data_IF_313926538440
#
_entry.id   IF_313926538440
#
_cell.length_a   1.000
_cell.length_b   1.000
_cell.length_c   1.000
_cell.angle_alpha   90.00
_cell.angle_beta   90.00
_cell.angle_gamma   90.00
#
_symmetry.space_group_name_H-M   'P 1'
#
loop_
_entity.id
_entity.type
_entity.pdbx_description
1 polymer ?
#
# COMPACT_ATOMS: atom_id res chain seq x y z
N UNK A 1 -19.66 -13.23 11.90
CA UNK A 1 -19.29 -12.06 10.84
C UNK A 1 -18.05 -11.08 11.24
N UNK A 2 -16.68 -11.48 10.65
CA UNK A 2 -15.93 -10.61 11.02
C UNK A 2 -16.34 -8.87 10.50
N UNK A 3 -16.20 -7.70 11.24
CA UNK A 3 -15.92 -6.57 11.01
C UNK A 3 -14.85 -5.75 10.86
N UNK A 4 -14.55 -5.19 9.99
CA UNK A 4 -12.99 -4.81 9.47
C UNK A 4 -13.21 -3.08 8.86
N UNK A 5 -12.68 -2.46 9.74
CA UNK A 5 -12.50 -1.10 9.82
C UNK A 5 -11.27 -0.66 8.86
N UNK A 6 -11.28 0.06 7.30
CA UNK A 6 -10.21 0.19 6.47
C UNK A 6 -9.95 2.10 6.20
N UNK A 7 -8.85 2.64 6.44
CA UNK A 7 -8.58 3.91 5.98
C UNK A 7 -8.14 3.80 4.79
N UNK A 8 -8.45 5.10 4.23
CA UNK A 8 -7.60 4.77 2.96
C UNK A 8 -8.30 3.79 1.82
N UNK A 9 -9.60 3.75 1.96
CA UNK A 9 -9.72 2.48 1.10
C UNK A 9 -9.76 2.46 -0.43
N UNK A 10 -9.62 4.04 -0.89
CA UNK A 10 -10.17 4.33 -2.67
C UNK A 10 -8.31 4.19 -3.07
N UNK A 11 -7.43 3.83 -2.52
CA UNK A 11 -6.21 3.46 -3.23
C UNK A 11 -6.34 2.27 -3.52
N UNK A 12 -5.06 1.63 -4.39
CA UNK A 12 -5.28 0.01 -5.10
C UNK A 12 -4.98 -0.99 -4.33
N UNK A 13 -4.46 -0.95 -2.99
CA UNK A 13 -4.49 -1.84 -1.62
C UNK A 13 -5.73 -1.99 -1.36
N UNK A 14 -6.11 -0.24 -0.91
CA UNK A 14 -7.48 -0.54 -0.21
C UNK A 14 -8.69 -0.94 -0.34
N UNK A 15 -8.51 -0.77 -1.75
CA UNK A 15 -9.86 -1.21 -2.86
C UNK A 15 -9.80 -2.87 -2.98
N UNK A 16 -8.73 -3.11 -3.62
CA UNK A 16 -8.65 -4.82 -3.24
C UNK A 16 -8.49 -5.43 -2.43
N UNK A 17 -8.23 -4.51 -0.89
CA UNK A 17 -8.99 -4.99 0.50
C UNK A 17 -10.29 -5.17 0.47
N UNK A 18 -10.90 -4.32 0.37
CA UNK A 18 -12.40 -4.24 0.50
C UNK A 18 -12.91 -5.90 -0.22
N UNK A 19 -12.56 -5.64 -1.57
CA UNK A 19 -13.52 -6.91 -2.39
C UNK A 19 -12.79 -8.14 -1.36
N UNK A 20 -11.90 -8.15 -1.14
CA UNK A 20 -11.02 -9.83 -0.95
C UNK A 20 -11.73 -9.86 0.73
N UNK A 21 -11.98 -8.49 1.64
CA UNK A 21 -12.68 -8.91 2.89
C UNK A 21 -14.28 -9.14 2.35
N UNK A 22 -15.48 -8.85 1.63
CA UNK A 22 -16.46 -8.76 1.09
C UNK A 22 -16.70 -10.61 0.59
N UNK A 23 -15.32 -10.62 -0.26
CA UNK A 23 -15.66 -12.50 -0.62
C UNK A 23 -15.38 -13.25 0.15
N UNK A 24 -14.69 -13.30 1.20
CA UNK A 24 -15.12 -13.91 2.55
C UNK A 24 -16.18 -13.78 4.00
N UNK A 25 -16.94 -12.63 3.35
CA UNK A 25 -18.10 -12.77 4.14
C UNK A 25 -17.65 -11.71 5.02
N UNK A 26 -16.91 -11.01 5.07
CA UNK A 26 -16.76 -9.82 6.16
C UNK A 26 -17.50 -8.40 5.88
N UNK A 27 -18.06 -7.73 6.72
CA UNK A 27 -18.32 -6.68 7.02
C UNK A 27 -17.52 -5.45 7.30
N UNK A 28 -17.29 -4.35 6.45
CA UNK A 28 -16.32 -3.78 5.72
C UNK A 28 -17.07 -2.15 6.14
N UNK A 29 -16.25 -1.24 7.36
CA UNK A 29 -16.47 0.09 7.55
C UNK A 29 -15.45 0.80 6.56
N UNK A 30 -15.42 1.35 5.54
CA UNK A 30 -14.76 2.26 4.52
C UNK A 30 -14.85 3.59 4.84
N UNK A 31 -13.45 4.09 5.77
CA UNK A 31 -13.12 5.86 6.13
C UNK A 31 -12.66 5.88 4.88
N UNK A 32 -13.53 7.33 4.35
CA UNK A 32 -13.23 8.03 2.84
C UNK A 32 -13.12 9.54 3.83
N UNK A 33 -12.00 10.06 2.73
CA UNK A 33 -11.77 11.17 2.78
C UNK A 33 -13.27 11.92 2.30
N UNK A 34 -13.71 12.92 2.70
CA UNK A 34 -15.24 14.06 2.75
C UNK A 34 -15.38 14.19 1.12
N UNK A 35 -16.43 14.19 0.46
CA UNK A 35 -15.85 14.70 -0.97
C UNK A 35 -14.92 14.04 -2.18
N UNK A 36 -14.35 12.62 -1.35
CA UNK A 36 -13.59 11.61 -2.82
C UNK A 36 -14.39 11.52 -3.90
N UNK A 37 -14.26 12.08 -5.31
CA UNK A 37 -14.36 11.53 -6.26
C UNK A 37 -14.47 9.90 -6.61
N UNK A 38 -13.33 9.40 -5.96
CA UNK A 38 -13.04 7.87 -5.58
C UNK A 38 -13.53 7.00 -5.07
N UNK A 39 -14.67 7.68 -3.74
CA UNK A 39 -15.68 7.09 -3.47
C UNK A 39 -16.80 6.05 -4.44
N UNK A 40 -17.04 6.54 -5.43
CA UNK A 40 -17.85 6.08 -6.57
C UNK A 40 -17.31 5.01 -7.58
N UNK A 41 -15.92 4.56 -7.31
CA UNK A 41 -15.06 2.96 -7.53
C UNK A 41 -15.16 2.29 -6.57
N UNK A 42 -15.94 2.83 -5.57
CA UNK A 42 -15.78 1.33 -4.51
C UNK A 42 -16.88 0.58 -4.75
N UNK A 43 -16.89 -0.79 -4.78
CA UNK A 43 -17.88 -2.02 -4.51
C UNK A 43 -19.41 -1.23 -4.75
N UNK A 44 -20.35 -1.95 -4.78
CA UNK A 44 -21.72 -1.62 -4.69
C UNK A 44 -21.95 -3.16 -3.86
N UNK A 45 -22.11 -3.31 -2.69
CA UNK A 45 -22.21 -4.11 -1.76
C UNK A 45 -22.98 -4.17 0.01
N UNK A 46 -23.99 -4.98 -0.08
CA UNK A 46 -24.67 -4.77 1.37
C UNK A 46 -23.78 -4.60 2.49
N UNK A 47 -22.23 -5.70 2.24
CA UNK A 47 -21.46 -5.51 3.39
C UNK A 47 -20.55 -4.42 3.40
N UNK A 48 -20.91 -3.51 2.43
CA UNK A 48 -19.43 -2.23 2.71
C UNK A 48 -20.43 -1.20 3.43
N UNK A 49 -20.04 -0.24 4.38
CA UNK A 49 -20.34 0.73 4.55
C UNK A 49 -19.32 1.75 4.63
N UNK A 50 -19.79 2.48 4.02
CA UNK A 50 -18.64 3.90 3.73
C UNK A 50 -19.34 5.20 4.38
N UNK A 51 -18.31 5.51 4.88
CA UNK A 51 -18.38 6.44 6.43
C UNK A 51 -17.24 7.55 5.73
N UNK A 52 -17.98 8.99 5.52
CA UNK A 52 -17.21 10.31 5.14
C UNK A 52 -16.47 10.99 6.27
N UNK A 53 -15.21 11.00 6.23
CA UNK A 53 -14.29 11.08 7.79
C UNK A 53 -12.89 11.64 7.08
N UNK A 54 -12.38 12.90 7.22
CA UNK A 54 -10.70 13.19 7.50
C UNK A 54 -9.76 12.13 8.45
N UNK A 55 -9.29 12.13 8.16
CA UNK A 55 -8.23 11.52 9.06
C UNK A 55 -7.67 12.28 10.27
N UNK A 56 -7.92 13.67 10.25
CA UNK A 56 -8.08 14.84 11.75
C UNK A 56 -9.14 14.46 11.93
N UNK A 57 -10.33 13.74 11.95
CA UNK A 57 -11.42 13.75 12.95
C UNK A 57 -11.96 11.91 12.81
N UNK A 58 -10.58 11.22 12.65
CA UNK A 58 -10.66 9.94 13.42
C UNK A 58 -11.79 9.82 14.39
N UNK A 59 -11.47 10.43 15.09
CA UNK A 59 -12.12 10.43 17.17
C UNK A 59 -13.70 10.40 16.93
N UNK A 60 -14.20 11.07 15.88
CA UNK A 60 -15.52 11.30 15.61
C UNK A 60 -16.32 10.27 15.02
N UNK A 61 -15.29 9.59 13.86
CA UNK A 61 -15.73 8.41 12.99
C UNK A 61 -16.25 7.04 14.55
N UNK A 62 -15.66 6.97 15.36
CA UNK A 62 -16.65 6.03 16.34
C UNK A 62 -17.81 5.94 16.68
N UNK A 63 -18.58 7.21 16.49
CA UNK A 63 -19.76 7.34 16.57
C UNK A 63 -20.69 6.93 16.09
N UNK A 64 -19.87 6.25 14.35
CA UNK A 64 -20.97 5.64 13.66
C UNK A 64 -20.25 4.34 12.88
N UNK A 65 -19.73 4.17 14.03
CA UNK A 65 -18.66 2.56 13.94
C UNK A 65 -19.53 1.33 15.29
N UNK A 66 -19.24 0.18 14.85
CA UNK A 66 -19.49 -0.43 15.52
C UNK A 66 -18.70 -0.63 17.28
N UNK A 67 -18.92 -1.34 18.07
CA UNK A 67 -17.96 -1.73 19.06
C UNK A 67 -17.56 -2.79 18.91
N UNK A 68 -17.66 -3.64 17.98
CA UNK A 68 -17.00 -5.24 18.43
C UNK A 68 -16.63 -5.58 16.86
N UNK A 69 -15.84 -4.67 16.32
CA UNK A 69 -14.56 -4.42 15.09
C UNK A 69 -13.65 -5.53 15.25
N UNK A 70 -12.72 -6.38 14.64
CA UNK A 70 -11.95 -7.67 14.97
C UNK A 70 -10.60 -7.03 14.36
N UNK A 71 -11.11 -5.76 13.13
CA UNK A 71 -8.99 -5.39 12.89
C UNK A 71 -9.65 -3.76 11.92
N UNK A 72 -8.33 -3.17 12.63
CA UNK A 72 -8.34 -2.21 11.51
C UNK A 72 -7.48 -2.06 10.83
N UNK A 73 -7.48 -1.87 9.53
CA UNK A 73 -6.17 -1.80 8.44
C UNK A 73 -6.01 -0.06 8.22
N UNK A 74 -4.96 0.64 8.20
CA UNK A 74 -4.76 1.94 7.92
C UNK A 74 -4.02 2.19 7.19
N UNK A 75 -4.51 2.55 5.85
CA UNK A 75 -3.68 2.92 4.61
C UNK A 75 -3.86 4.37 4.33
N UNK A 76 -4.43 5.37 5.50
CA UNK A 76 -4.82 6.34 4.90
C UNK A 76 -3.57 7.65 5.14
N UNK A 77 -2.81 8.64 4.30
CA UNK A 77 -1.77 8.89 4.31
C UNK A 77 -1.64 10.35 3.26
N UNK A 78 -1.75 11.37 3.88
CA UNK A 78 -1.51 12.52 3.26
C UNK A 78 -0.01 12.63 2.45
N UNK A 79 -0.14 13.39 1.30
CA UNK A 79 1.52 14.15 0.73
C UNK A 79 2.49 12.75 0.65
N UNK A 80 1.81 11.35 -0.39
CA UNK A 80 2.66 10.35 -0.37
C UNK A 80 3.30 10.21 -1.95
N UNK A 81 3.18 11.51 -2.42
CA UNK A 81 4.02 11.66 -3.74
C UNK A 81 4.41 12.83 -4.12
N UNK A 82 5.69 13.12 -4.75
CA UNK A 82 6.33 14.37 -5.42
C UNK A 82 6.66 14.93 -4.19
N UNK A 83 7.16 16.31 -4.24
CA UNK A 83 7.86 17.22 -3.41
C UNK A 83 6.94 17.01 -2.23
N UNK A 84 5.65 16.93 -2.38
CA UNK A 84 4.79 16.68 -0.74
C UNK A 84 5.55 15.94 0.20
N UNK A 85 5.99 14.71 -0.57
CA UNK A 85 6.89 13.35 0.26
C UNK A 85 7.89 14.64 1.69
N UNK A 86 8.08 15.32 1.40
CA UNK A 86 9.10 16.50 2.22
C UNK A 86 8.66 17.79 2.37
N UNK A 87 6.82 17.70 2.60
CA UNK A 87 6.62 18.61 3.69
C UNK A 87 5.95 18.19 4.96
N UNK A 88 6.88 18.77 5.93
CA UNK A 88 7.23 18.04 6.95
C UNK A 88 6.40 18.37 7.49
N UNK A 89 5.20 19.30 7.94
CA UNK A 89 4.40 19.52 8.37
C UNK A 89 2.60 18.75 8.36
N UNK A 90 2.99 18.25 7.32
CA UNK A 90 2.00 17.15 6.87
C UNK A 90 2.06 15.62 7.12
N UNK A 91 3.82 15.90 7.57
CA UNK A 91 4.16 14.28 7.68
C UNK A 91 4.05 14.08 8.52
N UNK A 92 4.31 15.60 9.96
CA UNK A 92 4.20 15.00 11.24
C UNK A 92 2.58 15.29 11.59
N UNK A 93 1.64 15.36 10.96
CA UNK A 93 0.08 15.15 10.95
C UNK A 93 0.23 13.86 10.85
N UNK A 94 0.50 13.12 9.93
CA UNK A 94 0.02 11.46 9.25
C UNK A 94 0.27 10.61 10.86
N UNK A 95 1.80 10.83 11.46
CA UNK A 95 1.82 10.26 12.78
C UNK A 95 0.94 10.14 13.74
N UNK A 96 0.40 11.76 13.91
CA UNK A 96 -1.16 12.04 14.41
C UNK A 96 -1.36 10.85 14.63
N UNK A 97 -2.06 11.15 13.21
CA UNK A 97 -3.62 10.31 12.37
C UNK A 97 -3.27 8.94 12.36
N UNK A 98 -2.22 8.56 12.58
CA UNK A 98 -1.85 6.58 12.67
C UNK A 98 -2.19 6.18 14.41
N UNK A 99 -1.20 7.29 14.77
CA UNK A 99 -1.91 7.09 16.87
C UNK A 99 -3.53 7.34 16.60
N UNK A 100 -4.05 8.31 16.51
CA UNK A 100 -5.70 8.62 16.22
C UNK A 100 -6.48 7.35 15.80
N UNK A 101 -5.79 6.58 14.39
CA UNK A 101 -6.22 5.39 14.18
C UNK A 101 -6.02 3.83 15.16
N UNK A 102 -4.90 4.19 15.67
CA UNK A 102 -5.06 3.11 17.14
C UNK A 102 -5.99 3.39 18.21
N UNK A 103 -6.31 4.27 18.65
CA UNK A 103 -6.79 4.69 19.29
C UNK A 103 -8.18 4.76 19.14
N UNK A 104 -8.99 4.63 17.83
CA UNK A 104 -9.87 4.58 17.54
C UNK A 104 -9.93 2.79 17.22
N UNK A 105 -9.32 2.35 16.76
CA UNK A 105 -9.33 0.82 16.75
C UNK A 105 -9.45 0.55 18.51
N UNK A 106 -9.04 0.65 19.20
CA UNK A 106 -9.24 0.18 20.58
C UNK A 106 -10.39 0.56 20.74
N UNK A 107 -11.09 1.54 20.64
CA UNK A 107 -12.52 2.00 20.60
C UNK A 107 -13.87 1.40 20.45
N UNK A 108 -13.40 0.75 19.22
CA UNK A 108 -14.11 -0.05 18.17
C UNK A 108 -13.68 -1.35 18.22
N UNK A 109 -13.05 -1.86 19.49
CA UNK A 109 -13.33 -3.16 20.04
C UNK A 109 -11.94 -3.65 19.08
N UNK A 110 -11.13 -3.42 18.34
CA UNK A 110 -10.55 -4.10 17.57
C UNK A 110 -9.37 -5.12 18.77
N UNK A 111 -9.43 -6.24 17.95
CA UNK A 111 -8.14 -7.02 18.89
C UNK A 111 -6.59 -7.09 17.90
N UNK A 112 -6.94 -6.38 17.13
CA UNK A 112 -5.35 -5.82 15.88
C UNK A 112 -5.53 -4.73 15.08
N UNK A 113 -4.42 -3.56 15.12
CA UNK A 113 -4.27 -2.93 14.45
C UNK A 113 -2.81 -3.14 13.01
N UNK A 114 -3.62 -3.13 12.32
CA UNK A 114 -2.52 -3.30 10.79
C UNK A 114 -2.12 -1.45 10.15
N UNK A 115 -1.03 -1.84 10.57
CA UNK A 115 -0.36 -0.15 10.00
C UNK A 115 0.58 -0.16 8.11
N UNK A 116 0.27 0.78 7.46
CA UNK A 116 1.06 0.38 5.96
C UNK A 116 1.98 1.41 5.82
N UNK A 117 3.27 0.76 6.18
CA UNK A 117 4.90 1.54 6.03
C UNK A 117 4.70 2.01 4.44
N UNK A 118 6.49 1.80 4.50
CA UNK A 118 6.84 1.51 3.05
C UNK A 118 8.19 1.36 2.92
N UNK A 119 8.61 0.77 2.25
CA UNK A 119 10.29 1.06 1.68
C UNK A 119 10.85 2.08 1.72
N UNK A 120 10.21 2.99 1.36
CA UNK A 120 10.94 4.67 2.11
C UNK A 120 11.46 4.52 3.24
N UNK A 121 11.36 3.72 4.53
CA UNK A 121 12.03 3.79 5.66
C UNK A 121 13.22 3.20 6.17
N UNK A 122 13.74 2.56 4.70
CA UNK A 122 15.20 1.74 4.64
C UNK A 122 15.89 2.76 3.87
N UNK A 123 15.65 3.76 3.81
CA UNK A 123 16.06 4.60 2.47
C UNK A 123 16.51 4.11 1.67
N UNK A 124 18.42 4.40 0.96
CA UNK A 124 18.72 3.46 0.32
C UNK A 124 19.58 2.37 0.56
N UNK A 125 19.38 0.85 -0.01
CA UNK A 125 19.93 -0.16 0.10
C UNK A 125 20.48 -1.54 -0.53
N UNK A 126 21.81 -1.72 -0.80
CA UNK A 126 21.80 -2.69 -1.98
C UNK A 126 21.64 -4.07 -1.67
N UNK A 127 20.37 -4.58 -1.94
CA UNK A 127 20.17 -5.96 -1.59
C UNK A 127 18.50 -5.99 -0.88
N UNK A 128 18.35 -7.59 -0.09
CA UNK A 128 17.19 -7.75 -0.14
C UNK A 128 16.92 -7.18 1.69
N UNK A 129 15.44 -6.63 0.88
CA UNK A 129 14.85 -5.81 2.12
C UNK A 129 14.06 -6.72 3.17
N UNK A 130 14.72 -6.52 3.99
CA UNK A 130 13.62 -7.71 5.28
C UNK A 130 13.44 -6.82 6.18
N UNK A 131 12.59 -7.58 7.61
CA UNK A 131 12.23 -6.68 8.16
C UNK A 131 13.36 -6.26 9.26
N UNK A 132 14.33 -7.18 9.31
CA UNK A 132 16.15 -7.12 9.95
C UNK A 132 16.70 -5.76 9.33
N UNK A 133 16.46 -5.21 8.13
CA UNK A 133 17.50 -4.20 7.21
C UNK A 133 17.32 -3.32 8.03
N UNK A 134 18.71 -2.62 8.41
CA UNK A 134 18.25 -1.28 9.05
C UNK A 134 17.55 -0.07 8.01
N UNK A 135 16.79 0.94 9.30
CA UNK A 135 15.83 2.03 8.56
C UNK A 135 16.57 3.10 8.69
N UNK A 136 17.17 3.52 7.54
CA UNK A 136 17.91 4.66 7.86
C UNK A 136 17.23 5.50 6.36
N UNK A 137 15.87 6.20 6.54
CA UNK A 137 15.30 7.01 5.07
C UNK A 137 15.76 8.20 5.46
N UNK A 138 15.55 8.39 4.03
CA UNK A 138 16.60 10.20 3.41
C UNK A 138 15.34 10.98 3.56
N UNK A 139 14.15 10.72 3.14
CA UNK A 139 12.97 11.82 2.99
C UNK A 139 12.01 11.96 4.35
N UNK A 140 11.07 12.79 4.18
CA UNK A 140 10.36 12.82 5.34
C UNK A 140 9.32 12.71 4.81
N UNK A 141 8.61 11.68 3.92
CA UNK A 141 7.99 10.25 4.24
C UNK A 141 8.24 9.27 4.58
N UNK A 142 9.84 8.92 4.72
CA UNK A 142 10.56 7.47 4.59
C UNK A 142 10.18 8.09 6.41
N UNK A 143 10.69 8.77 7.20
CA UNK A 143 10.94 9.50 8.33
C UNK A 143 9.88 9.48 8.70
N UNK A 144 8.72 10.13 8.36
CA UNK A 144 7.17 9.70 9.12
C UNK A 144 6.62 8.29 9.54
N UNK A 145 7.39 7.56 8.27
CA UNK A 145 6.03 6.35 8.17
C UNK A 145 7.01 5.56 9.51
N UNK A 146 8.42 5.45 9.48
CA UNK A 146 8.95 4.46 10.38
C UNK A 146 8.61 5.03 11.79
N UNK A 147 8.69 6.39 12.20
CA UNK A 147 8.06 7.32 13.27
C UNK A 147 6.71 6.70 13.16
N UNK A 148 5.68 7.19 12.74
CA UNK A 148 4.55 6.53 13.18
C UNK A 148 4.26 4.79 13.52
N UNK A 149 5.31 3.92 12.50
CA UNK A 149 5.29 2.72 12.69
C UNK A 149 5.80 2.25 14.38
N UNK A 150 6.70 3.10 14.43
CA UNK A 150 7.57 2.55 16.23
C UNK A 150 6.50 3.01 17.36
N UNK A 151 5.81 4.48 16.86
CA UNK A 151 5.37 5.03 18.15
C UNK A 151 3.41 4.27 17.92
N UNK A 152 2.76 4.46 16.98
CA UNK A 152 1.86 3.50 16.66
C UNK A 152 1.97 1.99 17.78
N UNK A 153 2.91 0.76 17.65
CA UNK A 153 3.44 0.17 18.32
C UNK A 153 2.94 0.41 19.96
N UNK A 154 4.22 0.83 20.37
CA UNK A 154 4.30 1.80 21.70
C UNK A 154 2.71 1.35 22.09
N UNK A 155 2.03 2.52 21.71
CA UNK A 155 0.73 2.83 21.86
C UNK A 155 -0.39 1.89 21.78
N UNK A 156 -0.21 0.91 21.15
CA UNK A 156 -1.12 -0.16 20.64
C UNK A 156 -0.83 -1.18 21.83
N UNK A 157 0.62 -1.31 22.15
CA UNK A 157 0.71 -1.81 23.25
C UNK A 157 0.38 -1.66 24.78
N UNK A 158 0.33 -0.38 24.68
CA UNK A 158 -0.18 0.20 26.06
C UNK A 158 -1.72 -0.40 26.26
N UNK A 159 -2.45 0.11 24.84
CA UNK A 159 -3.66 -0.41 24.72
C UNK A 159 -4.58 -2.06 25.12
N UNK A 160 -3.35 -3.14 24.55
CA UNK A 160 -3.61 -4.23 24.40
C UNK A 160 -4.31 -4.72 23.02
N UNK A 161 -3.87 -4.36 22.24
CA UNK A 161 -4.22 -4.37 20.66
C UNK A 161 -2.46 -5.01 19.81
N UNK A 162 -3.14 -5.98 19.76
CA UNK A 162 -2.14 -6.09 18.45
C UNK A 162 -1.66 -5.58 17.30
N UNK A 163 -0.06 -5.17 17.05
CA UNK A 163 -0.11 -4.39 16.06
C UNK A 163 0.70 -4.93 15.29
N UNK A 164 0.52 -4.86 14.07
CA UNK A 164 1.64 -5.21 13.15
C UNK A 164 1.91 -4.01 12.02
N UNK A 165 2.96 -3.92 11.62
CA UNK A 165 3.50 -3.08 10.61
C UNK A 165 3.86 -3.61 9.17
N UNK A 166 3.88 -3.04 8.50
CA UNK A 166 4.15 -3.48 6.99
C UNK A 166 4.71 -2.59 6.48
N UNK A 167 6.00 -2.96 5.48
CA UNK A 167 6.87 -2.18 4.89
C UNK A 167 6.87 -2.76 2.99
N UNK A 168 5.68 -1.89 2.47
CA UNK A 168 5.47 -1.75 1.26
C UNK A 168 6.43 -1.67 0.42
N UNK A 169 6.65 -2.58 -0.51
CA UNK A 169 7.44 -2.18 -1.83
C UNK A 169 6.44 -1.72 -3.01
N UNK A 170 7.10 -2.19 -4.14
CA UNK A 170 5.71 -1.19 -5.01
C UNK A 170 4.95 -1.95 -5.51
N UNK A 171 3.22 -1.65 -5.33
CA UNK A 171 2.25 -2.32 -5.28
C UNK A 171 1.68 -1.90 -6.73
N UNK A 172 1.10 -1.88 -7.56
CA UNK A 172 0.43 -1.74 -9.14
C UNK A 172 -0.67 -2.92 -9.40
N UNK A 173 -1.90 -2.10 -9.58
CA UNK A 173 -3.04 -2.99 -9.98
C UNK A 173 -4.00 -1.63 -10.02
N UNK A 174 -5.45 -2.17 -10.66
CA UNK A 174 -6.61 -1.24 -10.40
C UNK A 174 -6.75 0.25 -9.22
N UNK A 175 -7.06 1.06 -10.34
CA UNK A 175 -6.97 2.26 -8.91
C UNK A 175 -5.83 2.33 -8.02
N UNK A 176 -4.64 2.50 -8.74
CA UNK A 176 -3.34 2.98 -8.37
C UNK A 176 -3.35 4.38 -8.86
N UNK A 177 -2.76 5.49 -8.47
CA UNK A 177 -2.11 6.54 -8.86
C UNK A 177 -2.06 6.46 -10.39
N UNK A 178 -2.62 7.69 -11.03
CA UNK A 178 -2.33 7.79 -12.63
C UNK A 178 -0.92 8.28 -12.65
N UNK A 179 0.26 9.18 -11.87
CA UNK A 179 1.31 9.36 -11.79
C UNK A 179 2.51 8.02 -11.48
N UNK A 180 1.65 6.67 -11.12
CA UNK A 180 2.52 6.08 -11.00
C UNK A 180 3.23 5.22 -12.39
N UNK A 181 4.71 4.60 -11.87
CA UNK A 181 5.06 4.06 -13.75
C UNK A 181 4.77 3.35 -14.18
N UNK A 182 3.56 2.76 -14.10
CA UNK A 182 3.00 1.37 -14.63
C UNK A 182 1.37 2.49 -15.25
N UNK A 183 0.71 2.64 -14.32
CA UNK A 183 -0.58 3.71 -15.19
C UNK A 183 -0.42 4.74 -16.27
N UNK A 184 0.87 5.70 -15.95
CA UNK A 184 1.29 6.89 -16.58
C UNK A 184 1.76 6.07 -18.03
N UNK A 185 2.79 5.12 -17.97
CA UNK A 185 2.88 3.91 -19.08
C UNK A 185 1.79 3.60 -19.48
N UNK A 186 0.66 3.22 -19.10
CA UNK A 186 -0.10 2.12 -19.93
C UNK A 186 -1.32 3.57 -20.61
N UNK A 187 -1.33 4.57 -19.47
CA UNK A 187 -2.46 5.76 -20.55
C UNK A 187 -1.61 6.24 -21.43
N UNK A 188 -0.03 6.53 -21.49
CA UNK A 188 0.69 7.50 -22.76
C UNK A 188 0.37 6.26 -24.35
N UNK A 189 0.76 5.23 -23.52
CA UNK A 189 0.86 3.78 -24.79
C UNK A 189 -0.59 3.95 -25.03
N UNK A 190 -1.79 4.20 -24.78
CA UNK A 190 -3.30 3.88 -25.15
C UNK A 190 -3.67 5.91 -25.89
N UNK A 191 -3.12 6.18 -25.58
CA UNK A 191 -2.66 8.04 -25.96
C UNK A 191 -2.12 8.11 -27.90
N UNK A 192 -1.07 7.14 -27.73
CA UNK A 192 -0.49 7.22 -29.14
C UNK A 192 0.59 7.44 -28.60
N UNK A 193 1.23 8.04 -27.41
CA UNK A 193 2.62 8.29 -27.06
C UNK A 193 3.12 7.93 -27.28
N UNK A 194 4.78 8.20 -27.17
CA UNK A 194 5.89 7.58 -26.98
C UNK A 194 6.34 7.83 -25.46
N UNK A 195 6.34 7.09 -24.55
CA UNK A 195 6.69 6.92 -23.21
C UNK A 195 7.75 7.26 -23.23
N UNK A 196 8.90 7.60 -22.45
CA UNK A 196 10.03 8.27 -21.91
C UNK A 196 10.84 7.55 -20.58
N UNK A 197 11.78 6.83 -20.34
CA UNK A 197 12.41 6.23 -19.45
C UNK A 197 13.90 6.86 -19.02
N UNK A 198 13.88 6.53 -17.86
CA UNK A 198 15.36 5.86 -17.71
C UNK A 198 16.00 4.72 -18.29
N UNK A 199 17.34 4.84 -18.24
CA UNK A 199 17.76 2.81 -19.72
C UNK A 199 17.18 1.93 -18.47
N UNK A 200 16.53 1.94 -17.07
CA UNK A 200 15.52 1.04 -16.57
C UNK A 200 16.41 -0.46 -16.38
N UNK A 201 17.93 -0.08 -15.77
CA UNK A 201 18.58 -1.22 -15.21
C UNK A 201 18.42 -1.18 -13.71
N UNK A 202 17.38 -0.44 -13.17
CA UNK A 202 16.81 -0.77 -11.36
C UNK A 202 16.29 -2.04 -11.74
N UNK A 203 16.71 -3.10 -10.81
CA UNK A 203 16.11 -4.31 -9.83
C UNK A 203 15.18 -3.65 -9.02
N UNK A 204 13.73 -4.16 -10.20
CA UNK A 204 12.19 -3.86 -9.04
C UNK A 204 11.68 -4.58 -8.54
N UNK A 205 10.69 -5.05 -7.48
CA UNK A 205 10.07 -5.78 -7.05
C UNK A 205 8.52 -5.09 -7.25
N UNK A 206 7.63 -5.98 -8.39
CA UNK A 206 6.01 -4.97 -8.41
C UNK A 206 5.14 -6.07 -8.12
N UNK A 207 4.29 -6.04 -6.63
CA UNK A 207 3.38 -7.12 -6.21
C UNK A 207 2.05 -6.28 -6.66
N UNK A 208 1.03 -7.58 -7.06
CA UNK A 208 -0.30 -6.77 -7.47
C UNK A 208 -1.08 -6.71 -6.29
N UNK A 209 -1.87 -5.58 -6.63
CA UNK A 209 -2.63 -5.39 -5.26
C UNK A 209 -3.26 -6.31 -4.99
N UNK A 210 -4.14 -7.24 -5.64
CA UNK A 210 -4.78 -8.82 -4.91
C UNK A 210 -3.99 -9.06 -4.47
N UNK A 211 -2.81 -9.62 -4.55
CA UNK A 211 -1.93 -10.07 -3.74
C UNK A 211 -0.97 -9.59 -3.10
N UNK A 212 -1.73 -8.18 -2.65
CA UNK A 212 -1.00 -7.11 -1.68
C UNK A 212 -2.25 -7.58 -0.83
N UNK A 213 -3.61 -7.35 -1.18
CA UNK A 213 -4.82 -7.40 -0.34
C UNK A 213 -4.61 -8.75 0.31
N UNK A 214 -4.56 -9.70 -0.47
CA UNK A 214 -4.32 -11.37 0.35
C UNK A 214 -3.66 -11.58 1.28
N UNK A 215 -2.33 -10.76 1.19
CA UNK A 215 -1.44 -11.04 2.13
C UNK A 215 -1.85 -9.87 3.25
N UNK A 216 -2.50 -8.77 3.37
CA UNK A 216 -2.98 -7.88 4.49
C UNK A 216 -4.18 -8.80 5.07
N UNK A 217 -4.98 -9.44 4.28
CA UNK A 217 -6.41 -10.33 4.95
C UNK A 217 -5.38 -11.69 6.04
N UNK A 218 -4.59 -12.24 5.05
CA UNK A 218 -3.67 -13.02 5.94
C UNK A 218 -3.12 -12.34 6.94
N UNK A 219 -2.50 -11.42 6.92
CA UNK A 219 -2.16 -10.85 8.43
C UNK A 219 -3.41 -10.77 9.57
N UNK A 220 -4.00 -10.30 9.19
CA UNK A 220 -5.39 -10.07 9.62
C UNK A 220 -5.60 -11.13 11.02
N UNK A 221 -6.01 -12.07 10.14
CA UNK A 221 -6.13 -13.61 10.80
C UNK A 221 -4.77 -14.21 11.49
N UNK A 222 -4.31 -14.45 10.96
CA UNK A 222 -2.65 -15.10 11.09
C UNK A 222 -1.35 -14.06 11.99
N UNK A 223 -0.84 -13.16 11.73
CA UNK A 223 0.29 -11.97 11.66
C UNK A 223 -0.09 -11.72 12.93
N UNK A 224 1.33 -11.53 13.62
CA UNK A 224 1.94 -11.70 14.76
C UNK A 224 2.17 -10.21 15.46
N UNK A 225 1.66 -10.52 16.91
CA UNK A 225 2.25 -8.92 17.62
C UNK A 225 3.63 -8.53 17.51
N UNK A 226 3.08 -7.26 17.19
CA UNK A 226 4.82 -6.85 17.38
C UNK A 226 5.98 -6.57 16.20
N UNK A 227 5.39 -7.44 14.90
CA UNK A 227 6.15 -7.71 14.10
C UNK A 227 5.97 -6.78 12.94
N UNK A 228 7.11 -6.74 12.23
CA UNK A 228 7.39 -5.74 10.88
C UNK A 228 7.37 -6.93 9.63
N UNK A 229 6.57 -6.90 8.91
CA UNK A 229 6.40 -7.43 7.48
C UNK A 229 6.72 -6.57 6.56
N UNK A 230 7.75 -7.29 5.43
CA UNK A 230 7.82 -6.86 4.54
C UNK A 230 7.24 -7.22 3.25
N UNK A 231 6.19 -5.98 2.65
CA UNK A 231 5.51 -6.42 1.30
C UNK A 231 5.88 -6.43 0.13
N UNK A 232 6.05 -6.98 -0.65
CA UNK A 232 6.80 -7.75 -2.14
C UNK A 232 6.07 -9.17 -3.44
N UNK A 233 6.80 -8.95 -3.99
CA UNK A 233 6.36 -11.04 -4.88
C UNK A 233 7.43 -11.34 -4.41
N UNK A 234 8.81 -11.50 -3.81
CA UNK A 234 10.08 -11.69 -3.37
C UNK A 234 10.72 -12.00 -5.33
N UNK A 235 10.07 -11.37 -6.14
CA UNK A 235 11.04 -11.56 -7.36
C UNK A 235 11.15 -10.54 -8.25
N UNK A 236 12.04 -10.05 -8.15
CA UNK A 236 12.73 -8.46 -8.67
C UNK A 236 13.23 -8.73 -10.31
N UNK A 237 13.18 -7.98 -11.04
CA UNK A 237 13.92 -7.75 -12.42
C UNK A 237 14.18 -6.61 -12.77
N UNK A 238 15.36 -6.32 -13.75
CA UNK A 238 15.53 -4.68 -14.75
C UNK A 238 14.13 -4.08 -14.72
N UNK A 239 13.89 -2.75 -14.68
CA UNK A 239 12.81 -2.18 -14.60
C UNK A 239 12.12 -1.70 -16.22
N UNK A 240 13.59 -1.84 -17.00
CA UNK A 240 13.57 -1.66 -18.45
C UNK A 240 12.57 -3.41 -19.17
N UNK A 241 12.55 -4.68 -18.57
CA UNK A 241 12.07 -5.58 -18.72
C UNK A 241 10.16 -5.25 -18.40
N UNK A 242 9.82 -5.10 -17.11
CA UNK A 242 8.26 -4.70 -16.96
C UNK A 242 7.91 -3.50 -17.96
N UNK A 243 8.96 -2.42 -18.49
CA UNK A 243 8.18 -1.29 -19.26
C UNK A 243 7.82 -1.80 -20.65
N UNK A 244 8.69 -2.92 -21.10
CA UNK A 244 8.49 -3.95 -22.35
C UNK A 244 7.99 -4.47 -22.08
N UNK A 245 7.07 -5.60 -20.89
CA UNK A 245 5.65 -5.96 -20.83
C UNK A 245 4.58 -4.72 -20.83
N UNK A 246 4.57 -3.97 -20.34
CA UNK A 246 3.32 -3.11 -20.16
C UNK A 246 3.07 -3.08 -22.15
N UNK A 247 4.21 -2.21 -22.61
CA UNK A 247 4.17 -1.71 -24.05
C UNK A 247 3.57 -2.83 -25.03
N UNK A 248 4.01 -4.42 -24.70
CA UNK A 248 3.60 -5.89 -25.47
C UNK A 248 2.27 -6.30 -25.05
N UNK A 249 1.72 -5.85 -23.81
CA UNK A 249 0.21 -6.04 -23.39
C UNK A 249 -0.45 -5.34 -23.61
N UNK A 250 0.04 -3.50 -23.79
CA UNK A 250 -1.25 -2.24 -23.89
C UNK A 250 -0.89 -2.27 -25.76
N UNK A 251 -0.46 -2.33 -26.48
CA UNK A 251 -0.21 -1.92 -27.62
C UNK A 251 1.55 -2.29 -28.48
N UNK A 252 1.32 -3.74 -28.30
CA UNK A 252 2.16 -4.44 -29.27
C UNK A 252 3.39 -3.89 -30.41
N UNK A 253 4.22 -3.69 -30.11
CA UNK A 253 5.19 -2.94 -31.30
C UNK A 253 5.43 -1.57 -30.63
N UNK A 254 4.57 -1.16 -30.14
CA UNK A 254 4.45 0.76 -29.84
C UNK A 254 6.03 0.93 -29.25
N UNK A 255 6.58 2.55 -29.43
CA UNK A 255 7.73 2.77 -29.63
C UNK A 255 7.80 2.97 -27.99
N UNK A 256 8.71 2.63 -27.25
CA UNK A 256 9.36 3.43 -25.80
C UNK A 256 10.86 4.13 -26.10
N UNK A 257 10.84 5.24 -25.14
CA UNK A 257 12.16 5.68 -25.30
C UNK A 257 13.10 5.24 -24.33
N UNK A 258 14.14 4.60 -24.26
CA UNK A 258 14.52 3.78 -22.88
C UNK A 258 16.01 4.65 -22.89
N UNK A 259 16.64 4.93 -21.91
CA UNK A 259 17.56 6.15 -21.83
C UNK A 259 17.83 7.55 -22.02
N UNK A 260 16.27 8.54 -22.24
CA UNK A 260 16.49 9.85 -23.00
C UNK A 260 16.08 10.24 -21.63
N UNK A 261 15.87 9.72 -20.22
CA UNK A 261 15.66 10.33 -19.07
C UNK A 261 16.87 10.17 -18.44
N UNK A 262 17.79 11.51 -17.50
CA UNK A 262 18.95 10.96 -16.79
C UNK A 262 18.50 10.14 -15.16
N UNK A 263 19.33 9.29 -14.64
CA UNK A 263 19.19 8.63 -13.51
C UNK A 263 18.98 10.27 -12.47
N UNK A 264 17.79 10.22 -10.92
CA UNK A 264 18.00 10.99 -10.47
C UNK A 264 19.26 10.77 -9.61
N UNK A 265 20.20 11.95 -8.75
CA UNK A 265 20.99 11.31 -8.27
C UNK A 265 20.59 10.66 -7.04
N UNK A 266 19.17 10.33 -6.49
CA UNK A 266 19.21 9.77 -5.27
C UNK A 266 18.32 8.52 -5.38
N UNK A 267 18.22 7.99 -7.00
CA UNK A 267 17.72 6.90 -7.93
C UNK A 267 18.04 5.87 -6.80
N UNK A 268 17.04 4.92 -6.53
CA UNK A 268 16.76 3.56 -5.77
C UNK A 268 17.13 3.14 -6.96
N UNK A 269 18.10 1.96 -7.09
CA UNK A 269 18.35 1.31 -7.88
C UNK A 269 18.45 -0.11 -7.70
N UNK A 270 17.82 -0.36 -6.70
CA UNK A 270 17.52 -2.25 -5.89
C UNK A 270 15.92 -1.99 -4.84
N UNK A 271 15.32 -2.64 -5.78
CA UNK A 271 14.13 -2.98 -4.39
C UNK A 271 13.68 -4.23 -4.83
N UNK A 272 14.02 -5.19 -4.04
CA UNK A 272 13.61 -6.93 -3.39
C UNK A 272 13.49 -6.89 -2.29
N UNK A 273 11.82 -7.33 -2.16
CA UNK A 273 11.38 -8.16 -0.70
C UNK A 273 12.15 -9.00 -0.40
N UNK A 274 12.32 -9.39 0.66
CA UNK A 274 12.83 -10.85 1.69
C UNK A 274 11.19 -11.02 2.16
N UNK A 275 10.41 -11.77 1.43
CA UNK A 275 9.12 -12.23 2.41
C UNK A 275 9.06 -13.28 3.17
N UNK A 276 10.08 -14.22 3.21
CA UNK A 276 10.61 -15.58 4.20
C UNK A 276 9.29 -15.11 5.49
N UNK A 277 9.43 -14.53 5.81
CA UNK A 277 8.92 -14.18 7.58
C UNK A 277 7.09 -14.28 6.95
N UNK A 278 6.91 -13.73 6.23
CA UNK A 278 5.52 -13.36 5.64
C UNK A 278 5.04 -14.85 5.10
N UNK A 279 5.93 -15.45 4.05
CA UNK A 279 5.72 -16.95 4.19
C UNK A 279 5.19 -18.09 4.85
N UNK A 280 6.30 -17.92 5.99
CA UNK A 280 6.26 -18.42 6.87
C UNK A 280 5.13 -18.14 7.98
N UNK A 281 4.75 -17.36 8.40
CA UNK A 281 3.92 -17.07 9.63
C UNK A 281 2.35 -17.30 9.28
N UNK A 282 2.25 -16.50 7.69
CA UNK A 282 0.84 -16.72 7.25
C UNK A 282 0.68 -17.31 6.00
N UNK A 283 1.59 -18.31 5.79
CA UNK A 283 1.67 -18.83 4.30
C UNK A 283 1.42 -17.91 2.80
N UNK A 284 1.54 -16.34 3.04
CA UNK A 284 1.41 -15.82 1.91
C UNK A 284 1.95 -16.15 0.32
N UNK A 285 1.40 -16.48 -0.44
CA UNK A 285 2.34 -16.75 -1.62
C UNK A 285 1.79 -16.21 -2.94
N UNK A 286 2.30 -15.03 -3.14
CA UNK A 286 1.80 -14.07 -4.61
C UNK A 286 1.98 -14.74 -6.01
N UNK A 287 0.51 -15.40 -6.07
CA UNK A 287 0.39 -15.92 -7.73
C UNK A 287 0.52 -15.18 -8.73
N UNK A 288 0.22 -13.86 -8.89
CA UNK A 288 -0.33 -13.17 -10.10
C UNK A 288 0.71 -12.24 -10.86
N UNK A 289 1.23 -13.55 -11.94
CA UNK A 289 2.03 -12.49 -12.82
C UNK A 289 1.70 -11.15 -13.02
N UNK A 290 3.24 -10.36 -13.30
CA UNK A 290 3.00 -9.01 -13.82
C UNK A 290 2.18 -9.20 -15.42
N UNK A 291 2.46 -9.40 -16.18
CA UNK A 291 1.79 -9.74 -17.33
C UNK A 291 0.27 -10.10 -16.93
N UNK A 292 -0.08 -10.98 -16.22
CA UNK A 292 -1.40 -10.86 -16.15
C UNK A 292 -2.12 -9.48 -15.60
N UNK A 293 -1.21 -9.46 -14.58
CA UNK A 293 -2.00 -8.14 -13.41
C UNK A 293 -1.96 -6.99 -14.56
N UNK A 294 -1.38 -6.59 -15.96
CA UNK A 294 -1.52 -5.70 -16.28
C UNK A 294 -2.52 -5.90 -17.45
N UNK A 295 -2.48 -6.93 -18.16
CA UNK A 295 -4.65 -7.17 -18.46
C UNK A 295 -5.26 -7.02 -17.48
N UNK A 296 -5.36 -7.31 -16.50
CA UNK A 296 -6.61 -7.35 -15.31
C UNK A 296 -6.89 -5.44 -15.27
N UNK A 297 -5.42 -4.73 -15.48
CA UNK A 297 -5.51 -2.84 -15.28
C UNK A 297 -6.38 -2.91 -16.42
N UNK A 298 -5.99 -3.00 -17.88
CA UNK A 298 -6.38 -2.72 -18.60
C UNK A 298 -8.03 -3.09 -19.45
N UNK A 299 -8.83 -4.36 -18.95
CA UNK A 299 -9.65 -5.07 -18.85
C UNK A 299 -10.91 -4.24 -18.10
N UNK A 300 -10.33 -3.13 -16.68
CA UNK A 300 -11.51 -2.86 -16.19
C UNK A 300 -11.60 -1.67 -16.08
#
# INVERSE_FOLDING_TARGET
>A
MRKIIITGPTGAIGHALIEKCLSEGCEVFAICRPNSARIKSLPKNAGLHVLEYDLSELEKAKEALPSDCDVLYHFGWAATFGDARNDMPTQIKNIEYTIDAVHLAHACGCSTFIGAGSQAEYGRVEGKLSADTPAFPDNGYGMAKLCAGQMSRVEAQKLGIKHIWTRILSVYGPYDGPYTMVMSTIAKLQAGDVPQFTKGEQIWDFLYSGDAARAFFLLGEKGFDGKVYVLGSGKARPLAEYIKIIRDEVMPGAKIDLGVIPYAPNQVMYLKADIDELVKDVGFDPYMKFEDGIKAIIKG
#
